data_IF_661664290011
#
_entry.id   IF_661664290011
#
_cell.length_a   1.000
_cell.length_b   1.000
_cell.length_c   1.000
_cell.angle_alpha   90.00
_cell.angle_beta   90.00
_cell.angle_gamma   90.00
#
_symmetry.space_group_name_H-M   'P 1'
#
loop_
_entity.id
_entity.type
_entity.pdbx_description
1 polymer ?
#
# COMPACT_ATOMS: atom_id res chain seq x y z
N UNK A 1 -58.81 10.89 -72.96
CA UNK A 1 -58.09 10.32 -72.29
C UNK A 1 -56.67 10.00 -71.93
N UNK A 2 -56.37 11.17 -71.21
CA UNK A 2 -54.47 11.61 -70.36
C UNK A 2 -54.14 10.89 -69.28
N UNK A 3 -53.24 10.08 -69.60
CA UNK A 3 -52.39 10.15 -68.67
C UNK A 3 -52.28 10.37 -67.01
N UNK A 4 -52.41 9.66 -66.22
CA UNK A 4 -51.87 9.28 -64.70
C UNK A 4 -50.83 8.31 -64.02
N UNK A 5 -50.02 8.11 -64.68
CA UNK A 5 -49.45 6.69 -63.92
C UNK A 5 -48.21 6.89 -63.76
N UNK A 6 -47.58 8.37 -63.17
CA UNK A 6 -46.35 8.82 -63.02
C UNK A 6 -45.78 8.99 -61.42
N UNK A 7 -46.52 8.46 -60.46
CA UNK A 7 -46.72 9.32 -59.00
C UNK A 7 -45.92 8.32 -57.79
N UNK A 8 -45.57 7.08 -58.44
CA UNK A 8 -45.43 5.75 -57.56
C UNK A 8 -44.07 5.52 -57.84
N UNK A 9 -43.39 5.72 -58.49
CA UNK A 9 -41.46 5.57 -58.69
C UNK A 9 -41.16 6.38 -57.96
N UNK A 10 -40.87 7.74 -57.64
CA UNK A 10 -40.40 8.52 -57.31
C UNK A 10 -40.61 8.53 -55.91
N UNK A 11 -41.69 7.86 -55.56
CA UNK A 11 -42.09 8.14 -53.95
C UNK A 11 -41.51 6.91 -53.28
N UNK A 12 -41.40 5.34 -53.60
CA UNK A 12 -40.51 4.46 -53.73
C UNK A 12 -38.83 4.84 -53.28
N UNK A 13 -38.45 5.59 -54.60
CA UNK A 13 -36.95 6.08 -54.53
C UNK A 13 -36.35 7.07 -53.75
N UNK A 14 -37.71 7.71 -53.50
CA UNK A 14 -36.97 8.49 -52.00
C UNK A 14 -37.20 7.74 -50.53
N UNK A 15 -37.68 7.15 -50.44
CA UNK A 15 -38.31 5.85 -49.20
C UNK A 15 -36.70 5.47 -48.96
N UNK A 16 -36.40 5.02 -50.43
CA UNK A 16 -35.18 3.81 -50.27
C UNK A 16 -33.94 4.61 -50.19
N UNK A 17 -33.86 5.67 -50.61
CA UNK A 17 -32.88 7.06 -50.12
C UNK A 17 -32.30 7.30 -49.39
N UNK A 18 -33.53 7.74 -48.69
CA UNK A 18 -33.93 8.48 -46.71
C UNK A 18 -33.17 6.89 -46.06
N UNK A 19 -34.01 5.73 -45.96
CA UNK A 19 -33.28 4.33 -45.52
C UNK A 19 -31.72 4.32 -45.75
N UNK A 20 -31.57 4.38 -46.78
CA UNK A 20 -30.10 4.25 -47.09
C UNK A 20 -29.35 5.41 -46.46
N UNK A 21 -29.90 6.60 -46.33
CA UNK A 21 -28.69 7.64 -45.91
C UNK A 21 -29.21 6.84 -44.31
N UNK A 22 -30.11 6.83 -43.61
CA UNK A 22 -29.71 6.17 -42.29
C UNK A 22 -29.19 5.37 -42.37
N UNK A 23 -29.22 4.52 -42.69
CA UNK A 23 -28.90 3.22 -42.51
C UNK A 23 -27.03 3.73 -42.15
N UNK A 24 -26.85 4.24 -43.23
CA UNK A 24 -25.33 4.89 -43.53
C UNK A 24 -24.30 5.62 -41.79
N UNK A 25 -25.87 6.50 -41.56
CA UNK A 25 -25.44 7.36 -40.50
C UNK A 25 -25.41 6.50 -39.00
N UNK A 26 -26.30 5.26 -39.06
CA UNK A 26 -26.29 4.46 -38.24
C UNK A 26 -24.85 3.46 -37.66
N UNK A 27 -24.51 3.31 -39.43
CA UNK A 27 -22.99 2.47 -39.20
C UNK A 27 -21.78 3.06 -38.83
N UNK A 28 -21.81 4.03 -38.58
CA UNK A 28 -20.38 4.85 -38.08
C UNK A 28 -20.43 5.27 -36.66
N UNK A 29 -21.49 4.94 -35.87
CA UNK A 29 -21.77 4.79 -34.34
C UNK A 29 -21.47 3.26 -34.05
N UNK A 30 -20.91 2.81 -34.61
CA UNK A 30 -19.76 1.77 -34.00
C UNK A 30 -18.64 2.51 -33.32
N UNK A 31 -19.35 3.60 -32.31
CA UNK A 31 -18.29 4.26 -31.31
C UNK A 31 -17.64 3.12 -30.63
N UNK A 32 -15.80 2.70 -31.26
CA UNK A 32 -15.00 1.78 -30.43
C UNK A 32 -15.26 2.51 -29.15
N UNK A 33 -15.75 1.97 -27.96
CA UNK A 33 -15.89 2.76 -26.57
C UNK A 33 -14.96 1.70 -26.42
N UNK A 34 -13.34 1.87 -26.93
CA UNK A 34 -12.11 1.20 -26.29
C UNK A 34 -12.49 1.08 -24.81
N UNK A 35 -12.56 0.33 -24.42
CA UNK A 35 -13.08 -0.22 -22.65
C UNK A 35 -11.78 0.63 -22.28
N UNK A 36 -12.11 1.51 -21.78
CA UNK A 36 -11.08 2.22 -20.94
C UNK A 36 -10.57 1.37 -19.68
N UNK A 37 -9.22 0.55 -19.39
CA UNK A 37 -8.36 -0.12 -18.81
C UNK A 37 -8.58 0.31 -17.18
N UNK A 38 -9.43 -0.51 -16.04
CA UNK A 38 -9.32 -0.03 -15.12
C UNK A 38 -7.96 0.04 -14.77
N UNK A 39 -8.16 1.36 -13.56
CA UNK A 39 -6.58 2.01 -13.33
C UNK A 39 -6.01 0.63 -12.58
N UNK A 40 -6.04 -0.74 -11.87
CA UNK A 40 -5.48 -1.24 -11.67
C UNK A 40 -4.58 -1.95 -12.90
N UNK A 41 -5.03 -2.37 -14.20
CA UNK A 41 -4.92 -3.07 -14.89
C UNK A 41 -3.57 -1.69 -15.66
N UNK A 42 -4.09 -0.87 -15.43
CA UNK A 42 -2.61 0.20 -16.06
C UNK A 42 -1.44 0.29 -15.26
N UNK A 43 -1.65 -0.21 -13.92
CA UNK A 43 -0.65 -0.98 -12.56
C UNK A 43 0.20 -2.25 -12.82
N UNK A 44 -0.18 -2.91 -13.68
CA UNK A 44 0.10 -4.10 -13.97
C UNK A 44 1.06 -4.22 -14.87
N UNK A 45 2.39 -4.83 -13.68
CA UNK A 45 3.60 -5.00 -14.06
C UNK A 45 3.76 -6.27 -15.13
N UNK A 46 3.89 -6.40 -16.33
CA UNK A 46 4.19 -7.59 -17.12
C UNK A 46 5.51 -8.14 -17.29
N UNK A 47 6.67 -7.06 -16.69
CA UNK A 47 8.33 -7.97 -16.31
C UNK A 47 9.17 -7.12 -15.82
N UNK A 48 9.82 -7.65 -14.81
CA UNK A 48 10.71 -6.75 -14.04
C UNK A 48 12.08 -6.79 -14.65
N UNK A 49 12.93 -5.86 -15.21
CA UNK A 49 15.05 -6.13 -15.20
C UNK A 49 15.05 -7.37 -14.68
N UNK A 50 15.67 -8.25 -15.11
CA UNK A 50 16.46 -9.32 -14.58
C UNK A 50 15.76 -10.54 -13.41
N UNK A 51 14.30 -10.32 -13.42
CA UNK A 51 13.31 -10.93 -12.71
C UNK A 51 12.92 -12.39 -13.81
N UNK A 52 13.35 -13.31 -12.79
CA UNK A 52 12.61 -14.79 -13.45
C UNK A 52 11.62 -14.98 -13.93
N UNK A 53 11.25 -16.07 -14.85
CA UNK A 53 10.06 -16.06 -15.10
C UNK A 53 9.04 -16.58 -13.38
N UNK A 54 7.63 -15.85 -13.40
CA UNK A 54 7.56 -16.01 -12.22
C UNK A 54 5.85 -16.00 -12.89
N UNK A 55 4.99 -17.15 -12.41
CA UNK A 55 3.38 -17.34 -12.09
C UNK A 55 2.51 -16.02 -11.38
N UNK A 56 2.64 -15.26 -10.74
CA UNK A 56 2.08 -14.37 -9.91
C UNK A 56 2.01 -13.44 -10.85
N UNK A 57 0.56 -12.40 -10.43
CA UNK A 57 0.71 -11.19 -11.01
C UNK A 57 1.10 -10.25 -10.01
N UNK A 58 1.78 -9.45 -10.60
CA UNK A 58 2.54 -8.29 -9.83
C UNK A 58 1.94 -7.01 -9.92
N UNK A 59 1.42 -5.86 -9.33
CA UNK A 59 1.09 -4.13 -10.08
C UNK A 59 1.72 -3.44 -9.06
N UNK A 60 1.95 -2.09 -9.59
CA UNK A 60 2.55 -0.82 -8.85
C UNK A 60 2.19 0.32 -9.55
N UNK A 61 1.98 1.69 -8.93
CA UNK A 61 1.39 2.44 -9.10
C UNK A 61 1.35 3.60 -8.06
N UNK A 62 0.88 4.55 -7.74
CA UNK A 62 0.92 6.02 -6.75
C UNK A 62 -1.00 5.60 -6.30
N UNK A 63 -1.29 6.03 -4.68
CA UNK A 63 -2.53 6.28 -4.44
C UNK A 63 -2.00 7.79 -4.37
N UNK A 64 -3.14 9.16 -4.25
CA UNK A 64 -2.85 10.13 -4.02
C UNK A 64 -3.32 10.19 -2.85
N UNK A 65 -3.01 10.73 -2.18
CA UNK A 65 -3.25 10.54 -0.49
C UNK A 65 -3.51 12.18 0.38
N UNK A 66 -3.23 12.86 -0.55
CA UNK A 66 -3.79 14.82 -0.06
C UNK A 66 -3.67 15.14 -1.40
N UNK A 67 -4.62 15.45 -2.14
CA UNK A 67 -4.43 16.35 -3.25
C UNK A 67 -4.03 17.64 -3.21
N UNK A 68 -4.22 18.35 -2.70
CA UNK A 68 -4.16 20.03 -2.08
C UNK A 68 -2.41 19.71 -1.92
N UNK A 69 -1.74 19.13 -1.59
CA UNK A 69 -0.22 19.12 -1.51
C UNK A 69 0.21 18.34 -1.77
N UNK A 70 -0.28 17.62 -3.09
CA UNK A 70 0.18 16.68 -3.97
C UNK A 70 1.28 15.49 -3.58
N UNK A 71 0.59 14.93 -2.30
CA UNK A 71 1.14 13.63 -1.65
C UNK A 71 0.39 12.64 -2.09
N UNK A 72 1.36 11.23 -2.32
CA UNK A 72 1.36 10.53 -3.23
C UNK A 72 1.80 9.47 -2.28
N UNK A 73 1.17 8.01 -2.11
CA UNK A 73 2.09 6.69 -1.37
C UNK A 73 2.11 5.85 -2.75
N UNK A 74 3.49 5.80 -2.94
CA UNK A 74 3.94 4.26 -3.84
C UNK A 74 3.69 3.11 -3.21
N UNK A 75 3.02 1.97 -4.20
CA UNK A 75 2.41 1.06 -4.07
C UNK A 75 2.91 -0.60 -4.79
N UNK A 76 3.03 -1.32 -4.24
CA UNK A 76 3.97 -2.18 -5.03
C UNK A 76 2.76 -3.50 -4.08
N UNK A 77 1.80 -4.04 -4.87
CA UNK A 77 1.52 -5.74 -5.01
C UNK A 77 1.64 -6.48 -5.39
N UNK A 78 1.94 -7.78 -4.82
CA UNK A 78 1.95 -8.86 -5.19
C UNK A 78 1.02 -9.76 -4.88
N UNK A 79 0.26 -10.93 -6.10
CA UNK A 79 -0.88 -11.56 -5.70
C UNK A 79 -0.15 -12.85 -5.17
N UNK A 80 -1.01 -13.61 -4.63
CA UNK A 80 -0.27 -15.20 -3.89
C UNK A 80 -0.63 -15.79 -5.63
N UNK A 81 0.34 -16.88 -5.28
CA UNK A 81 0.53 -17.48 -6.47
C UNK A 81 -0.38 -18.43 -6.68
N UNK A 82 -0.90 -19.46 -6.24
CA UNK A 82 -2.66 -20.00 -5.67
C UNK A 82 -3.66 -19.68 -5.43
N UNK A 83 -4.79 -19.39 -5.97
CA UNK A 83 -6.01 -18.65 -5.75
C UNK A 83 -5.57 -17.78 -4.88
N UNK A 84 -5.79 -16.10 -5.42
CA UNK A 84 -5.21 -15.50 -5.01
C UNK A 84 -6.77 -14.19 -4.51
N UNK A 85 -7.70 -14.69 -5.14
CA UNK A 85 -9.25 -14.48 -4.77
C UNK A 85 -9.90 -14.80 -2.99
N UNK A 86 -9.19 -15.89 -2.88
CA UNK A 86 -9.60 -16.34 -1.61
C UNK A 86 -8.38 -16.32 -0.59
N UNK A 87 -7.42 -16.00 -1.03
CA UNK A 87 -5.99 -15.36 0.10
C UNK A 87 -6.93 -14.38 0.72
N UNK A 88 -5.94 -14.15 2.15
CA UNK A 88 -6.41 -12.60 3.25
C UNK A 88 -5.13 -11.58 2.21
N UNK A 89 -5.57 -10.81 2.23
CA UNK A 89 -4.50 -9.20 1.83
C UNK A 89 -4.31 -8.63 2.81
N UNK A 90 -2.58 -9.02 2.57
CA UNK A 90 -1.92 -8.40 3.65
C UNK A 90 -0.55 -7.28 3.16
N UNK A 91 -1.05 -6.15 4.17
CA UNK A 91 -0.29 -4.83 4.03
C UNK A 91 0.97 -5.26 5.18
N UNK A 92 2.17 -4.65 4.03
CA UNK A 92 3.06 -4.92 4.88
C UNK A 92 3.88 -3.10 4.88
N UNK A 93 3.89 -3.04 6.35
CA UNK A 93 4.92 -1.51 6.51
C UNK A 93 6.20 -1.24 7.34
N UNK A 94 7.33 -1.06 6.76
CA UNK A 94 8.35 -0.95 7.81
C UNK A 94 8.46 0.27 8.43
N UNK A 95 9.06 0.39 9.45
CA UNK A 95 8.98 1.31 10.96
C UNK A 95 8.09 0.41 11.52
N UNK A 96 8.10 1.25 13.08
CA UNK A 96 7.54 0.89 14.36
C UNK A 96 5.97 1.44 14.75
N UNK A 97 5.68 2.19 14.57
CA UNK A 97 4.59 2.97 15.43
C UNK A 97 3.19 2.72 14.39
N UNK A 98 3.58 2.40 13.10
CA UNK A 98 2.23 2.86 12.00
C UNK A 98 1.06 1.80 12.22
N UNK A 99 1.43 0.28 12.19
CA UNK A 99 1.05 -0.57 12.29
C UNK A 99 0.16 -0.59 13.09
N UNK A 100 -0.21 0.01 14.56
CA UNK A 100 -1.62 -0.18 15.45
C UNK A 100 -2.19 1.34 15.21
N UNK A 101 -1.21 2.16 14.88
CA UNK A 101 -2.56 3.06 14.62
C UNK A 101 -2.95 2.99 13.60
N UNK A 102 -2.56 2.77 12.49
CA UNK A 102 -3.89 2.81 11.30
C UNK A 102 -4.25 1.00 11.36
N UNK A 103 -4.47 0.50 12.40
CA UNK A 103 -5.28 -0.67 12.71
C UNK A 103 -5.97 -0.22 13.67
N UNK A 104 -5.89 0.44 14.42
CA UNK A 104 -6.82 1.62 15.48
C UNK A 104 -7.81 2.72 14.46
N UNK A 105 -6.62 3.29 13.25
CA UNK A 105 -8.10 3.97 12.58
C UNK A 105 -8.69 3.10 11.69
N UNK A 106 -8.69 2.21 11.29
CA UNK A 106 -9.12 1.22 10.60
C UNK A 106 -10.33 0.73 11.51
N UNK A 107 -10.45 -0.55 12.47
CA UNK A 107 -11.14 -0.37 13.36
C UNK A 107 -12.30 1.10 13.98
N UNK A 108 -11.95 2.20 14.19
CA UNK A 108 -12.51 2.79 14.61
C UNK A 108 -13.48 3.77 13.60
N UNK A 109 -13.08 3.70 12.19
CA UNK A 109 -13.94 3.94 11.16
C UNK A 109 -15.13 2.65 11.03
N UNK A 110 -14.61 1.43 10.68
CA UNK A 110 -15.31 -0.02 10.83
C UNK A 110 -16.64 0.51 11.64
N UNK A 111 -16.24 1.04 12.96
CA UNK A 111 -17.21 1.02 13.88
C UNK A 111 -18.66 2.36 14.19
N UNK A 112 -17.57 3.05 13.12
CA UNK A 112 -18.41 4.76 12.35
C UNK A 112 -19.70 4.41 11.29
N UNK A 113 -19.33 3.19 10.83
CA UNK A 113 -19.99 2.96 9.38
C UNK A 113 -20.87 2.08 9.81
N UNK A 114 -22.11 1.89 9.03
CA UNK A 114 -23.07 0.43 9.01
C UNK A 114 -22.17 -0.47 7.72
N UNK A 115 -21.67 0.05 6.53
CA UNK A 115 -21.23 -0.95 6.28
C UNK A 115 -19.87 -0.85 5.55
N UNK A 116 -18.83 -1.33 6.54
CA UNK A 116 -17.24 -1.00 6.35
C UNK A 116 -16.52 -1.75 5.26
N UNK A 117 -16.13 -0.87 4.39
CA UNK A 117 -15.06 -1.27 3.36
C UNK A 117 -14.00 -2.39 3.56
N UNK A 118 -13.47 -2.13 4.99
CA UNK A 118 -11.94 -3.02 5.35
C UNK A 118 -12.08 -4.32 6.29
N UNK A 119 -12.37 -5.01 6.40
CA UNK A 119 -12.41 -6.37 6.72
C UNK A 119 -11.05 -6.60 7.73
N UNK A 120 -10.77 -5.29 8.44
CA UNK A 120 -9.66 -6.05 9.17
C UNK A 120 -10.01 -7.14 10.49
N UNK A 121 -9.11 -7.85 10.28
CA UNK A 121 -8.88 -9.21 11.18
C UNK A 121 -7.97 -9.48 12.33
N UNK A 122 -7.07 -8.30 12.33
CA UNK A 122 -5.63 -8.10 13.20
C UNK A 122 -4.46 -7.45 12.87
N UNK A 123 -3.70 -7.11 13.54
CA UNK A 123 -2.36 -6.90 12.90
C UNK A 123 -1.16 -7.82 13.33
N UNK A 124 0.15 -7.73 13.16
CA UNK A 124 1.17 -8.06 13.47
C UNK A 124 2.44 -7.05 13.66
N UNK A 125 3.02 -6.93 14.65
CA UNK A 125 4.12 -6.32 14.52
C UNK A 125 5.73 -7.32 14.79
N UNK A 126 6.91 -7.00 14.20
CA UNK A 126 8.05 -7.70 14.61
C UNK A 126 8.91 -6.42 15.06
N UNK A 127 10.08 -6.69 16.10
CA UNK A 127 10.68 -6.29 16.61
C UNK A 127 10.50 -4.91 16.91
N UNK A 128 9.26 -4.41 17.20
CA UNK A 128 8.35 -2.95 17.47
C UNK A 128 9.40 -2.48 19.03
N UNK A 129 9.18 -1.76 18.96
CA UNK A 129 9.28 -0.41 20.29
C UNK A 129 7.66 -0.23 20.47
N UNK A 130 7.70 -0.83 22.19
CA UNK A 130 6.15 -0.74 22.38
C UNK A 130 6.64 -0.19 23.42
N UNK A 131 7.34 -0.41 25.00
CA UNK A 131 7.03 0.38 25.98
C UNK A 131 8.60 0.50 26.27
N UNK A 132 8.95 2.00 26.35
CA UNK A 132 10.43 2.41 27.03
C UNK A 132 11.18 1.85 27.85
N UNK A 133 10.52 1.35 28.78
CA UNK A 133 10.89 0.45 29.88
C UNK A 133 11.31 -0.75 29.69
N UNK A 134 10.28 -1.32 29.07
CA UNK A 134 10.57 -2.83 29.03
C UNK A 134 11.79 -3.43 27.89
N UNK A 135 11.49 -2.14 27.09
CA UNK A 135 12.56 -2.40 25.22
C UNK A 135 13.89 -2.15 25.76
N UNK A 136 14.08 -1.11 26.87
CA UNK A 136 15.44 -0.21 27.30
C UNK A 136 15.74 -1.20 28.19
N UNK A 137 15.02 -2.22 29.15
CA UNK A 137 15.75 -2.89 30.35
C UNK A 137 16.05 -4.16 29.57
N UNK A 138 15.18 -4.62 28.33
CA UNK A 138 15.25 -5.92 27.20
C UNK A 138 16.59 -5.65 26.34
N UNK A 139 16.73 -4.26 25.89
CA UNK A 139 17.88 -4.39 25.48
C UNK A 139 19.33 -4.33 25.97
N UNK A 140 19.62 -3.76 27.56
CA UNK A 140 20.38 -3.45 28.24
C UNK A 140 20.95 -4.65 28.28
N UNK A 141 20.12 -5.69 29.18
CA UNK A 141 20.02 -7.32 29.51
C UNK A 141 20.59 -8.31 28.55
N UNK A 142 19.89 -8.05 27.21
CA UNK A 142 20.79 -8.45 25.62
C UNK A 142 21.69 -8.23 25.74
N UNK A 143 22.26 -7.26 25.68
CA UNK A 143 23.59 -6.67 25.24
C UNK A 143 24.49 -7.35 26.24
N UNK A 144 24.16 -7.48 27.83
CA UNK A 144 24.54 -8.03 28.96
C UNK A 144 25.04 -9.24 29.12
N UNK A 145 23.78 -10.61 28.46
CA UNK A 145 24.04 -11.60 28.16
C UNK A 145 24.77 -12.08 27.13
N UNK A 146 25.04 -11.34 26.14
CA UNK A 146 25.67 -11.88 24.80
C UNK A 146 27.08 -11.07 24.88
N UNK A 147 27.38 -10.83 25.93
CA UNK A 147 28.93 -10.31 26.05
C UNK A 147 29.39 -9.11 25.53
N UNK A 148 28.45 -8.26 25.33
CA UNK A 148 28.72 -6.72 24.55
C UNK A 148 28.94 -5.88 25.45
N UNK A 149 28.70 -5.84 26.56
CA UNK A 149 29.24 -4.38 27.83
C UNK A 149 29.43 -5.48 28.68
N UNK A 150 30.27 -4.48 29.78
CA UNK A 150 30.64 -5.28 31.31
C UNK A 150 29.90 -5.15 32.22
N UNK A 151 30.47 -6.21 33.47
CA UNK A 151 29.01 -5.77 34.33
C UNK A 151 28.69 -4.40 35.10
N UNK A 152 30.18 -3.88 34.85
CA UNK A 152 29.87 -2.53 35.14
C UNK A 152 29.26 -1.62 34.44
N UNK A 153 29.14 -1.87 33.59
CA UNK A 153 28.50 -0.94 32.32
C UNK A 153 26.89 -1.21 32.67
N UNK A 154 26.56 -2.73 32.58
CA UNK A 154 25.41 -3.34 33.13
C UNK A 154 24.47 -2.48 34.24
N UNK A 155 25.68 -2.38 35.34
CA UNK A 155 25.01 -2.15 36.88
C UNK A 155 25.01 -0.68 36.80
N UNK A 156 26.02 -0.02 35.90
CA UNK A 156 26.10 1.77 36.04
C UNK A 156 24.39 2.22 35.18
N UNK A 157 24.04 1.41 34.42
CA UNK A 157 22.80 1.39 33.46
C UNK A 157 22.05 1.72 33.86
N UNK A 158 21.66 0.50 34.91
CA UNK A 158 20.70 0.36 35.57
C UNK A 158 20.07 1.22 37.31
N UNK A 159 21.37 1.73 37.16
CA UNK A 159 21.47 2.62 38.72
C UNK A 159 21.56 3.87 38.34
N UNK A 160 21.57 4.48 37.11
CA UNK A 160 21.81 5.48 36.23
C UNK A 160 20.40 6.33 35.92
N UNK A 161 20.30 5.27 35.11
CA UNK A 161 19.05 5.55 34.15
C UNK A 161 17.93 5.52 34.29
N UNK A 162 17.09 6.25 34.53
CA UNK A 162 15.36 6.12 34.59
C UNK A 162 14.80 5.49 32.76
N UNK A 163 14.49 4.33 32.60
CA UNK A 163 13.64 3.91 31.47
C UNK A 163 12.28 4.46 31.13
N UNK A 164 11.82 5.15 32.15
CA UNK A 164 10.07 5.61 31.93
C UNK A 164 10.33 6.77 31.47
N UNK A 165 11.44 8.09 31.35
CA UNK A 165 11.77 9.04 31.68
C UNK A 165 12.03 9.11 30.05
N UNK A 166 11.19 10.28 29.22
CA UNK A 166 11.41 10.61 27.86
C UNK A 166 12.84 11.66 27.65
N UNK A 167 13.16 12.18 28.41
CA UNK A 167 14.69 12.91 29.05
C UNK A 167 15.85 11.73 29.73
N UNK A 168 16.65 11.90 29.15
CA UNK A 168 18.07 11.17 30.29
C UNK A 168 18.64 12.30 30.89
N UNK A 169 19.20 11.74 31.68
CA UNK A 169 20.16 12.05 33.00
C UNK A 169 21.56 11.91 32.09
N UNK A 170 22.56 13.40 32.41
CA UNK A 170 23.85 13.36 32.02
C UNK A 170 24.56 11.72 32.56
N UNK A 171 23.97 11.94 33.53
CA UNK A 171 24.90 10.57 34.71
C UNK A 171 24.26 9.29 33.71
N UNK A 172 23.33 9.03 33.25
CA UNK A 172 22.87 8.14 32.30
C UNK A 172 23.16 8.58 30.76
N UNK A 173 23.01 9.44 30.11
CA UNK A 173 24.38 9.23 28.83
C UNK A 173 25.72 8.88 29.00
N UNK A 174 26.33 9.14 29.85
CA UNK A 174 27.86 8.92 30.56
C UNK A 174 27.75 7.17 30.55
N UNK A 175 27.07 6.67 31.59
CA UNK A 175 26.25 5.35 31.23
C UNK A 175 26.71 4.27 30.10
N UNK A 176 25.70 4.92 29.32
CA UNK A 176 25.69 4.74 28.19
C UNK A 176 26.79 4.62 26.79
N UNK A 177 27.37 5.86 27.28
CA UNK A 177 28.59 6.04 26.33
C UNK A 177 29.62 5.11 27.34
N UNK A 178 29.96 4.55 27.39
CA UNK A 178 31.14 3.22 28.14
C UNK A 178 30.56 2.03 27.31
N UNK A 179 29.31 2.15 27.19
CA UNK A 179 29.15 0.49 25.98
C UNK A 179 29.98 0.90 24.90
N UNK A 180 30.21 2.21 24.22
CA UNK A 180 30.79 2.59 23.09
C UNK A 180 32.65 2.15 23.41
N UNK A 181 32.83 2.36 24.58
CA UNK A 181 34.78 2.70 24.52
C UNK A 181 34.88 1.39 24.15
N UNK A 182 34.89 0.26 24.26
CA UNK A 182 35.50 -1.17 24.21
C UNK A 182 35.64 -1.75 22.69
N UNK A 183 34.36 -0.48 21.82
CA UNK A 183 34.38 -0.62 19.74
C UNK A 183 35.56 0.09 19.42
N UNK A 184 36.09 0.73 20.11
CA UNK A 184 37.18 1.51 19.43
C UNK A 184 38.58 1.04 19.58
N UNK A 185 38.84 0.03 20.23
CA UNK A 185 40.25 -0.17 20.52
C UNK A 185 41.03 -1.42 19.62
N UNK A 186 40.27 -1.44 18.75
CA UNK A 186 41.02 -2.36 17.74
C UNK A 186 41.78 -1.58 16.83
N UNK A 187 42.51 -0.77 16.94
CA UNK A 187 43.90 -0.56 16.15
C UNK A 187 44.86 -0.93 16.57
#
# INVERSE_FOLDING_TARGET
>A
MAAATGQSKAFVISILSSYLFFSSLFSNIILAAAAVPKQQELDRISSLPGQPPVTFSQFSGYVTVNEKQGRALFYWLTEATSLPEKKPLVLWLNGGHYVPQLAKKIHDYNKAYSRPIINLKGFMVGNAVTDNYYDSIGTVTFWWSHSMISDKTYKAILKHCNFTAEKSSKKCDDAWRHRFSCACDSH
#
